data_IF_957827057414
#
_entry.id   IF_957827057414
#
_cell.length_a   1.000
_cell.length_b   1.000
_cell.length_c   1.000
_cell.angle_alpha   90.00
_cell.angle_beta   90.00
_cell.angle_gamma   90.00
#
_symmetry.space_group_name_H-M   'P 1'
#
loop_
_entity.id
_entity.type
_entity.pdbx_description
1 polymer ?
#
# COMPACT_ATOMS: atom_id res chain seq x y z
N UNK A 1 -60.02 43.43 -53.82
CA UNK A 1 -60.14 42.80 -54.89
C UNK A 1 -58.52 42.88 -55.54
N UNK A 2 -57.82 42.00 -55.97
CA UNK A 2 -56.69 42.31 -56.81
C UNK A 2 -56.55 40.15 -56.02
N UNK A 3 -56.58 39.19 -57.13
CA UNK A 3 -56.45 37.80 -57.20
C UNK A 3 -54.80 37.83 -57.67
N UNK A 4 -53.94 37.07 -56.70
CA UNK A 4 -52.52 36.10 -57.22
C UNK A 4 -52.82 34.61 -57.37
N UNK A 5 -52.35 33.92 -58.46
CA UNK A 5 -52.35 33.16 -58.70
C UNK A 5 -51.11 31.73 -58.00
N UNK A 6 -51.45 30.56 -57.59
CA UNK A 6 -50.20 30.08 -57.29
C UNK A 6 -50.00 29.41 -58.03
N UNK A 7 -48.11 28.93 -58.09
CA UNK A 7 -47.33 28.26 -58.68
C UNK A 7 -47.27 26.94 -58.50
N UNK A 8 -47.55 25.81 -58.02
CA UNK A 8 -47.25 24.57 -57.44
C UNK A 8 -45.57 23.84 -58.07
N UNK A 9 -44.63 24.11 -57.56
CA UNK A 9 -43.08 23.43 -58.16
C UNK A 9 -43.57 22.12 -57.73
N UNK A 10 -43.16 21.24 -58.01
CA UNK A 10 -42.73 19.71 -58.19
C UNK A 10 -41.13 19.40 -57.36
N UNK A 11 -40.91 19.05 -56.33
CA UNK A 11 -39.94 18.88 -55.91
C UNK A 11 -39.55 17.31 -55.99
N UNK A 12 -38.90 16.91 -56.95
CA UNK A 12 -38.54 15.26 -56.83
C UNK A 12 -37.43 15.13 -55.28
N UNK A 13 -37.94 14.49 -54.78
CA UNK A 13 -36.90 13.58 -53.44
C UNK A 13 -36.09 12.57 -53.99
N UNK A 14 -34.95 13.24 -54.43
CA UNK A 14 -34.15 12.03 -54.52
C UNK A 14 -33.34 11.51 -53.45
N UNK A 15 -33.48 9.92 -53.19
CA UNK A 15 -32.79 9.17 -51.77
C UNK A 15 -31.17 9.16 -51.87
N UNK A 16 -30.98 9.57 -51.59
CA UNK A 16 -29.65 9.19 -50.91
C UNK A 16 -29.11 8.32 -50.37
N UNK A 17 -28.61 7.25 -50.38
CA UNK A 17 -28.52 6.00 -49.21
C UNK A 17 -27.00 6.69 -49.04
N UNK A 18 -26.98 7.59 -47.84
CA UNK A 18 -25.51 7.48 -47.04
C UNK A 18 -25.62 6.38 -46.65
N UNK A 19 -24.50 5.63 -46.89
CA UNK A 19 -23.45 4.65 -46.17
C UNK A 19 -22.77 4.91 -45.10
N UNK A 20 -23.03 5.27 -43.70
CA UNK A 20 -22.44 5.67 -42.78
C UNK A 20 -21.66 4.44 -42.58
N UNK A 21 -20.00 4.40 -42.51
CA UNK A 21 -18.98 3.49 -42.30
C UNK A 21 -18.81 3.42 -40.74
N UNK A 22 -19.29 2.76 -40.11
CA UNK A 22 -18.65 3.19 -38.44
C UNK A 22 -17.55 2.82 -38.39
N UNK A 23 -16.46 3.94 -38.65
CA UNK A 23 -14.74 3.44 -37.88
C UNK A 23 -15.31 3.01 -36.56
N UNK A 24 -14.82 1.34 -36.52
CA UNK A 24 -15.42 1.08 -35.23
C UNK A 24 -13.41 1.56 -34.62
N UNK A 25 -13.03 2.43 -33.83
CA UNK A 25 -11.87 2.48 -33.47
C UNK A 25 -11.71 1.32 -32.06
N UNK A 26 -10.82 0.18 -32.18
CA UNK A 26 -10.74 -0.57 -31.77
C UNK A 26 -9.78 0.11 -30.51
N UNK A 27 -9.71 1.12 -29.40
CA UNK A 27 -8.95 1.67 -28.54
C UNK A 27 -8.31 0.35 -28.59
N UNK A 28 -6.99 0.29 -28.70
CA UNK A 28 -5.79 -0.98 -27.82
C UNK A 28 -5.92 -0.24 -26.70
N UNK A 29 -6.64 -0.87 -25.41
CA UNK A 29 -6.27 -0.67 -24.09
C UNK A 29 -5.34 -0.10 -23.94
N UNK A 30 -4.15 0.78 -23.76
CA UNK A 30 -3.19 1.17 -23.52
C UNK A 30 -2.68 0.78 -22.05
N UNK A 31 -2.20 -0.63 -21.92
CA UNK A 31 -2.05 -1.08 -20.24
C UNK A 31 -1.27 0.20 -19.76
N UNK A 32 -1.87 -0.27 -18.41
CA UNK A 32 -1.09 1.21 -17.10
C UNK A 32 0.06 0.82 -17.32
N UNK A 33 1.53 1.82 -17.69
CA UNK A 33 2.21 1.69 -17.51
C UNK A 33 3.19 1.11 -16.27
N UNK A 34 4.26 -0.45 -16.27
CA UNK A 34 4.35 -0.28 -15.16
C UNK A 34 5.15 1.33 -14.05
N UNK A 35 5.06 1.26 -13.49
CA UNK A 35 5.77 2.66 -12.14
C UNK A 35 6.74 2.09 -11.55
N UNK A 36 6.46 0.99 -11.03
CA UNK A 36 7.29 0.45 -9.94
C UNK A 36 8.65 0.05 -10.12
N UNK A 37 9.49 -0.05 -8.98
CA UNK A 37 10.86 0.15 -9.01
C UNK A 37 10.86 -1.52 -8.76
N UNK A 38 10.63 -1.76 -7.86
CA UNK A 38 10.59 -3.44 -7.04
C UNK A 38 10.05 -3.54 -5.70
N UNK A 39 9.45 -4.67 -5.68
CA UNK A 39 9.37 -5.01 -3.90
C UNK A 39 10.31 -5.03 -2.81
N UNK A 40 11.56 -4.78 -2.96
CA UNK A 40 12.87 -4.27 -1.83
C UNK A 40 12.30 -2.69 -1.69
N UNK A 41 11.99 -2.28 -2.57
CA UNK A 41 11.51 -0.35 -2.27
C UNK A 41 10.44 -0.12 -1.85
N UNK A 42 9.21 -1.81 -1.16
CA UNK A 42 7.82 -0.84 -0.85
C UNK A 42 8.67 -0.87 0.76
N UNK A 43 8.45 -0.09 1.31
CA UNK A 43 9.18 0.38 3.31
C UNK A 43 7.34 0.88 3.52
N UNK A 44 7.73 0.32 4.75
CA UNK A 44 6.79 0.17 6.04
C UNK A 44 7.23 1.46 6.53
N UNK A 45 5.92 2.24 7.01
CA UNK A 45 6.73 3.86 6.85
C UNK A 45 5.71 3.43 8.77
N UNK A 46 7.31 3.95 9.68
CA UNK A 46 7.05 3.57 10.98
C UNK A 46 7.01 4.85 11.54
N UNK A 47 6.10 5.25 12.22
CA UNK A 47 6.12 6.45 13.16
C UNK A 47 6.28 6.18 14.58
N UNK A 48 7.09 6.67 15.30
CA UNK A 48 7.40 6.83 16.70
C UNK A 48 7.62 8.05 17.04
N UNK A 49 7.71 8.05 18.92
CA UNK A 49 8.13 9.41 19.45
C UNK A 49 9.28 9.37 19.59
N UNK A 50 9.63 10.35 19.08
CA UNK A 50 11.96 10.84 18.27
C UNK A 50 12.49 10.45 19.71
N UNK A 51 11.91 10.13 21.29
CA UNK A 51 12.58 9.70 22.50
C UNK A 51 12.82 8.43 22.02
N UNK A 52 11.89 7.69 21.32
CA UNK A 52 12.03 5.99 21.66
C UNK A 52 13.10 5.29 20.33
N UNK A 53 12.84 6.99 19.22
CA UNK A 53 13.71 6.46 17.70
C UNK A 53 14.77 5.39 17.63
N UNK A 54 15.87 5.78 18.62
CA UNK A 54 17.13 4.76 18.43
C UNK A 54 16.56 3.47 19.46
N UNK A 55 16.26 3.43 19.67
CA UNK A 55 15.58 2.01 20.66
C UNK A 55 14.44 1.29 19.74
N UNK A 56 13.71 1.81 18.85
CA UNK A 56 13.40 0.80 17.75
C UNK A 56 14.17 0.20 17.00
N UNK A 57 14.74 1.51 16.52
CA UNK A 57 16.46 0.78 15.18
C UNK A 57 16.69 -0.15 15.96
N UNK A 58 17.11 0.42 16.90
CA UNK A 58 17.67 -1.56 17.81
C UNK A 58 16.74 -2.69 18.04
N UNK A 59 15.68 -2.26 18.44
CA UNK A 59 15.12 -3.42 18.20
C UNK A 59 14.67 -4.37 17.20
N UNK A 60 14.20 -3.43 16.20
CA UNK A 60 14.63 -4.07 14.98
C UNK A 60 15.47 -4.63 14.25
N UNK A 61 16.86 -4.19 14.63
CA UNK A 61 17.90 -4.83 14.07
C UNK A 61 17.77 -5.68 14.75
N UNK A 62 18.37 -5.89 16.13
CA UNK A 62 18.41 -7.03 16.89
C UNK A 62 17.40 -8.40 16.63
N UNK A 63 16.20 -8.15 16.11
CA UNK A 63 15.13 -8.85 15.77
C UNK A 63 15.37 -9.95 14.66
N UNK A 64 15.59 -9.14 13.13
CA UNK A 64 15.67 -9.12 11.99
C UNK A 64 16.81 -9.53 11.41
N UNK A 65 17.80 -8.54 12.08
CA UNK A 65 19.20 -8.38 11.34
C UNK A 65 19.15 -7.15 10.50
N UNK A 66 20.00 -6.87 9.91
CA UNK A 66 20.55 -5.77 8.60
C UNK A 66 21.07 -4.81 9.02
N UNK A 67 20.82 -4.04 8.31
CA UNK A 67 21.79 -2.33 7.79
C UNK A 67 20.90 -1.38 8.38
N UNK A 68 21.64 -0.13 8.66
CA UNK A 68 20.64 1.03 8.22
C UNK A 68 21.59 2.21 7.46
N UNK A 69 20.46 3.29 6.95
CA UNK A 69 21.12 4.46 6.16
C UNK A 69 21.59 4.81 7.62
N UNK A 70 22.47 6.00 7.54
CA UNK A 70 22.91 6.90 8.20
C UNK A 70 21.71 7.70 8.37
N UNK A 71 21.31 8.17 9.83
CA UNK A 71 20.46 9.22 10.51
C UNK A 71 20.33 10.24 10.21
N UNK A 72 19.43 10.77 9.71
CA UNK A 72 19.27 12.54 10.01
C UNK A 72 18.28 13.42 10.61
N UNK A 73 18.40 14.46 10.36
CA UNK A 73 16.67 15.11 10.66
C UNK A 73 16.74 16.33 9.30
N UNK A 74 15.26 15.71 8.87
CA UNK A 74 14.89 16.59 7.29
C UNK A 74 13.23 17.09 7.84
N UNK A 75 13.32 17.71 6.76
CA UNK A 75 12.15 18.26 6.56
C UNK A 75 11.29 17.34 5.50
N UNK A 76 10.41 16.48 5.59
CA UNK A 76 9.53 14.91 5.15
C UNK A 76 8.27 15.59 4.50
N UNK A 77 8.22 17.08 4.96
CA UNK A 77 6.25 17.13 4.67
C UNK A 77 6.24 18.11 3.66
N UNK A 78 5.78 18.76 2.67
CA UNK A 78 5.05 19.99 1.82
C UNK A 78 5.07 21.24 2.84
N UNK A 79 4.81 21.38 4.34
CA UNK A 79 5.00 21.96 5.05
C UNK A 79 6.15 22.26 5.90
N UNK A 80 6.60 23.13 6.39
CA UNK A 80 7.71 23.03 7.44
C UNK A 80 7.62 21.95 8.55
N UNK A 81 8.60 20.89 8.79
CA UNK A 81 8.14 20.28 10.01
C UNK A 81 10.04 19.85 10.23
N UNK A 82 10.59 19.02 11.48
CA UNK A 82 11.97 18.47 11.80
C UNK A 82 11.16 17.40 12.20
N UNK A 83 11.90 16.26 11.47
CA UNK A 83 11.85 14.89 11.90
C UNK A 83 13.11 14.39 11.73
N UNK A 84 13.35 13.11 12.62
CA UNK A 84 14.54 12.44 12.55
C UNK A 84 13.70 11.06 11.80
N UNK A 85 15.04 10.75 10.79
CA UNK A 85 14.75 9.66 9.50
C UNK A 85 16.06 9.26 9.37
N UNK A 86 15.63 7.79 9.47
CA UNK A 86 16.24 6.47 8.88
C UNK A 86 15.84 5.28 8.54
N UNK A 87 16.74 4.80 7.37
CA UNK A 87 15.77 3.42 6.74
C UNK A 87 16.18 2.32 7.18
N UNK A 88 15.95 1.31 7.98
CA UNK A 88 16.25 0.35 8.33
C UNK A 88 15.90 -1.03 7.24
N UNK A 89 16.98 -1.08 6.86
CA UNK A 89 17.13 -2.35 5.72
C UNK A 89 17.35 -4.21 6.56
N UNK A 90 16.17 -5.19 6.85
CA UNK A 90 16.43 -6.20 6.84
C UNK A 90 16.07 -6.99 5.86
N UNK A 91 16.24 -8.39 5.76
CA UNK A 91 16.23 -9.12 5.10
C UNK A 91 14.94 -9.50 4.76
N UNK A 92 14.14 -9.16 5.57
CA UNK A 92 12.67 -9.41 5.64
C UNK A 92 11.67 -8.53 5.35
N UNK A 93 11.84 -7.42 5.24
CA UNK A 93 11.47 -5.92 4.54
C UNK A 93 12.11 -4.91 5.09
N UNK A 94 12.05 -3.61 4.05
CA UNK A 94 12.14 -2.06 4.84
C UNK A 94 11.83 -1.55 5.15
N UNK A 95 12.12 -0.67 6.26
CA UNK A 95 11.57 0.14 7.05
C UNK A 95 11.80 1.80 6.81
N UNK A 96 11.22 2.63 6.54
CA UNK A 96 11.25 4.16 6.83
C UNK A 96 10.84 4.60 7.97
N UNK A 97 11.83 5.22 8.69
CA UNK A 97 11.37 5.22 10.24
C UNK A 97 11.57 7.04 10.72
N UNK A 98 10.36 7.23 11.01
CA UNK A 98 10.18 8.84 11.26
C UNK A 98 9.78 8.97 12.77
N UNK A 99 10.55 10.22 13.59
CA UNK A 99 10.58 10.78 14.54
C UNK A 99 10.16 11.94 14.72
N UNK A 100 8.80 12.48 14.90
CA UNK A 100 8.22 13.67 14.51
C UNK A 100 8.88 14.51 15.92
N UNK A 101 9.89 15.46 15.34
CA UNK A 101 10.20 16.82 16.73
C UNK A 101 9.07 17.68 16.58
N UNK A 102 8.18 18.04 15.43
CA UNK A 102 7.51 18.89 15.22
C UNK A 102 6.01 17.96 15.70
N UNK A 103 4.96 18.52 15.46
CA UNK A 103 3.29 17.85 15.18
C UNK A 103 3.36 17.48 14.11
N UNK A 104 2.90 16.47 13.90
CA UNK A 104 2.48 15.81 12.86
C UNK A 104 1.39 15.99 11.34
N UNK A 105 2.01 16.98 10.66
CA UNK A 105 0.84 17.13 9.29
C UNK A 105 0.26 16.52 8.89
N UNK A 106 -1.34 16.39 8.79
CA UNK A 106 -2.22 15.31 8.22
C UNK A 106 -2.05 15.57 7.12
N UNK A 107 -1.95 14.47 6.14
CA UNK A 107 -2.19 12.80 6.60
C UNK A 107 -0.74 12.01 6.85
N UNK A 108 -0.20 12.95 6.79
CA UNK A 108 1.55 11.88 7.43
C UNK A 108 1.46 11.52 8.81
N UNK A 109 1.78 9.72 8.98
CA UNK A 109 1.61 8.97 10.07
C UNK A 109 0.05 8.90 9.80
N UNK A 110 -0.28 8.08 8.95
CA UNK A 110 -1.32 8.46 8.72
C UNK A 110 -1.16 6.86 7.77
N UNK A 111 -0.13 7.08 6.43
CA UNK A 111 0.31 6.43 5.25
C UNK A 111 1.24 5.00 6.06
N UNK A 112 1.01 4.01 5.79
CA UNK A 112 1.80 2.88 6.28
C UNK A 112 2.82 2.15 5.20
N UNK A 113 3.24 2.43 4.55
CA UNK A 113 3.88 2.01 2.90
C UNK A 113 4.18 3.24 2.04
N UNK A 114 5.09 3.27 2.06
CA UNK A 114 5.53 3.96 0.99
C UNK A 114 6.46 2.88 -0.26
N UNK A 115 5.99 3.33 -1.91
CA UNK A 115 6.63 2.81 -3.08
C UNK A 115 7.34 3.63 -3.88
N UNK A 116 8.65 2.88 -4.01
CA UNK A 116 9.66 4.01 -5.15
C UNK A 116 9.00 3.27 -6.66
N UNK A 117 8.87 4.29 -7.19
CA UNK A 117 8.47 4.52 -8.69
C UNK A 117 9.61 5.39 -9.33
N UNK A 118 9.02 4.71 -10.82
CA UNK A 118 10.46 5.10 -11.77
C UNK A 118 10.42 6.39 -12.10
N UNK A 119 8.70 6.98 -12.24
CA UNK A 119 8.48 8.64 -12.61
C UNK A 119 7.03 8.91 -11.67
N UNK A 120 7.43 9.71 -10.73
CA UNK A 120 6.35 10.03 -9.58
C UNK A 120 5.03 10.66 -10.57
N UNK A 121 5.29 11.66 -11.08
CA UNK A 121 4.09 12.11 -12.22
C UNK A 121 3.03 11.37 -12.96
N UNK A 122 3.86 10.00 -13.76
CA UNK A 122 3.68 9.31 -14.23
C UNK A 122 2.50 8.11 -13.49
N UNK A 123 3.64 8.16 -12.17
CA UNK A 123 2.51 7.18 -11.11
C UNK A 123 1.94 7.28 -10.68
N UNK A 124 1.31 8.97 -10.22
CA UNK A 124 0.48 9.82 -10.00
C UNK A 124 -0.57 10.03 -11.24
N UNK A 125 -0.50 10.09 -12.42
CA UNK A 125 -1.48 9.76 -13.24
C UNK A 125 -1.92 8.36 -13.24
N UNK A 126 -1.11 7.46 -12.96
CA UNK A 126 -1.79 5.94 -13.29
C UNK A 126 -2.30 5.84 -12.03
N UNK A 127 -2.41 6.42 -10.62
CA UNK A 127 -3.25 5.82 -9.67
C UNK A 127 -4.53 6.70 -9.89
N UNK A 128 -4.44 7.99 -10.10
CA UNK A 128 -6.27 8.71 -10.52
C UNK A 128 -6.83 7.91 -11.53
N UNK A 129 -5.80 7.14 -12.27
CA UNK A 129 -6.58 6.92 -13.45
C UNK A 129 -7.49 5.36 -13.00
N UNK A 130 -6.65 4.47 -12.17
CA UNK A 130 -7.18 3.60 -11.65
C UNK A 130 -7.79 3.40 -10.40
N UNK A 131 -8.07 4.85 -10.04
CA UNK A 131 -9.36 5.24 -8.84
C UNK A 131 -9.00 5.48 -7.26
N UNK A 132 -7.66 6.24 -7.66
CA UNK A 132 -6.76 6.53 -6.31
C UNK A 132 -7.43 8.00 -6.28
N UNK A 133 -7.16 8.42 -4.95
CA UNK A 133 -7.84 9.90 -4.79
C UNK A 133 -6.18 10.57 -4.71
N UNK A 134 -5.40 11.46 -4.42
CA UNK A 134 -4.61 12.58 -4.50
C UNK A 134 -4.54 13.30 -3.43
N UNK A 135 -3.98 13.00 -2.03
CA UNK A 135 -4.21 13.78 -0.91
C UNK A 135 -3.28 14.83 -0.26
N UNK A 136 -2.16 13.98 -1.37
CA UNK A 136 -1.28 15.15 -1.30
C UNK A 136 -0.26 15.11 -2.85
N UNK A 137 -0.44 16.60 -3.05
CA UNK A 137 -0.22 16.52 -4.47
C UNK A 137 1.91 16.38 -4.28
N UNK A 138 2.06 16.18 -5.38
CA UNK A 138 3.61 15.86 -5.68
C UNK A 138 4.51 17.18 -5.25
N UNK A 139 5.40 17.12 -4.29
CA UNK A 139 6.34 18.02 -3.41
C UNK A 139 7.26 17.19 -3.74
N UNK A 140 8.30 18.51 -3.32
CA UNK A 140 9.69 18.39 -3.04
C UNK A 140 9.99 17.69 -2.52
N UNK A 141 11.05 16.54 -1.46
CA UNK A 141 11.79 16.41 -0.04
C UNK A 141 13.40 16.79 -0.59
N UNK A 142 14.15 16.56 0.39
CA UNK A 142 15.26 16.17 0.65
C UNK A 142 16.18 15.57 -0.78
N UNK A 143 15.82 14.70 -1.03
CA UNK A 143 16.35 13.41 -2.05
C UNK A 143 15.47 13.38 -2.86
N UNK A 144 14.82 13.74 -2.87
CA UNK A 144 13.43 13.64 -4.78
C UNK A 144 12.18 14.36 -4.57
N UNK A 145 11.31 13.55 -4.47
CA UNK A 145 9.69 13.71 -4.60
C UNK A 145 9.16 12.65 -4.02
N UNK A 146 7.69 13.52 -3.19
CA UNK A 146 6.42 12.20 -2.75
C UNK A 146 5.07 13.24 -3.28
N UNK A 147 4.65 12.17 -3.11
CA UNK A 147 2.95 12.32 -3.42
C UNK A 147 2.33 11.15 -2.54
N UNK A 148 1.00 11.60 -1.24
CA UNK A 148 0.08 10.67 -1.03
C UNK A 148 -0.72 10.36 -1.87
N UNK A 149 -1.68 9.24 -2.19
CA UNK A 149 -2.93 8.65 -2.58
C UNK A 149 -3.31 7.84 -1.32
N UNK A 150 -4.74 8.20 -1.80
CA UNK A 150 -5.87 7.10 -1.06
C UNK A 150 -6.68 6.39 -1.61
N UNK A 151 -6.08 4.62 -1.33
CA UNK A 151 -7.50 3.84 -2.44
C UNK A 151 -8.71 4.23 -1.76
N UNK A 152 -9.80 3.04 -2.62
CA UNK A 152 -11.12 3.05 -2.08
C UNK A 152 -11.16 2.21 -0.93
N UNK A 153 -11.60 2.93 0.44
CA UNK A 153 -11.66 2.36 1.84
C UNK A 153 -10.56 2.94 2.73
N UNK A 154 -9.94 3.79 2.39
CA UNK A 154 -9.21 4.46 3.19
C UNK A 154 -7.84 4.26 3.50
N UNK A 155 -7.54 3.44 2.52
CA UNK A 155 -5.64 3.16 2.69
C UNK A 155 -4.98 4.23 1.94
N UNK A 156 -4.07 4.32 2.84
CA UNK A 156 -3.31 5.67 1.97
C UNK A 156 -1.58 4.94 1.99
N UNK A 157 -1.27 5.64 1.07
CA UNK A 157 0.04 5.20 0.84
C UNK A 157 0.94 6.43 0.61
N UNK A 158 2.13 6.69 0.61
CA UNK A 158 3.29 6.86 -0.18
C UNK A 158 3.95 6.95 -1.45
N UNK A 159 4.00 7.66 -2.67
CA UNK A 159 4.82 7.38 -4.23
C UNK A 159 6.02 8.27 -3.86
N UNK A 160 7.17 7.77 -3.77
CA UNK A 160 8.25 8.62 -3.72
C UNK A 160 9.07 8.11 -4.96
N UNK A 161 10.12 9.17 -5.49
CA UNK A 161 10.73 9.01 -6.48
C UNK A 161 12.35 9.36 -5.74
N UNK A 162 13.22 8.65 -6.72
CA UNK A 162 14.63 9.83 -5.42
C UNK A 162 15.37 10.45 -6.79
N UNK A 163 15.79 11.64 -6.51
CA UNK A 163 17.25 11.87 -7.76
C UNK A 163 18.11 10.87 -8.25
N UNK A 164 18.49 10.28 -6.55
CA UNK A 164 19.82 9.18 -7.28
C UNK A 164 19.03 7.99 -6.97
N UNK A 165 19.04 7.41 -7.71
CA UNK A 165 18.30 5.58 -8.04
C UNK A 165 18.80 5.04 -6.77
N UNK A 166 18.40 4.69 -5.44
CA UNK A 166 18.77 3.95 -4.50
C UNK A 166 18.85 2.45 -5.07
N UNK A 167 19.91 1.38 -4.35
CA UNK A 167 20.71 0.27 -4.21
C UNK A 167 20.00 -0.37 -3.16
N UNK A 168 19.31 -1.29 -3.02
CA UNK A 168 19.00 -1.86 -1.90
C UNK A 168 19.04 -2.85 -2.15
N UNK A 169 19.37 -4.17 -1.30
CA UNK A 169 19.61 -5.59 -1.89
C UNK A 169 18.04 -6.06 -1.63
N UNK A 170 18.20 -7.28 -2.39
CA UNK A 170 17.37 -8.21 -2.70
C UNK A 170 16.45 -8.57 -1.23
N UNK A 171 15.34 -8.51 -0.74
CA UNK A 171 14.95 -9.21 -0.01
C UNK A 171 14.63 -10.70 -0.07
N UNK A 172 14.85 -11.82 1.37
CA UNK A 172 14.76 -12.51 1.28
C UNK A 172 13.52 -13.64 1.69
N UNK A 173 12.53 -12.52 2.28
CA UNK A 173 11.11 -12.39 2.37
C UNK A 173 10.32 -11.27 1.56
N UNK A 174 9.41 -11.54 0.94
CA UNK A 174 8.78 -9.96 0.70
C UNK A 174 7.46 -10.08 1.45
N UNK A 175 7.55 -8.61 2.46
CA UNK A 175 6.68 -8.66 3.44
C UNK A 175 5.01 -8.44 3.08
N UNK A 176 4.21 -8.40 3.90
CA UNK A 176 3.02 -8.34 3.52
C UNK A 176 2.53 -7.36 4.02
N UNK A 177 1.75 -6.08 2.93
CA UNK A 177 1.11 -4.62 3.93
C UNK A 177 0.06 -5.40 3.94
N UNK A 178 -0.67 -4.88 5.47
CA UNK A 178 -2.00 -5.79 5.49
C UNK A 178 -3.54 -4.64 5.84
N UNK A 179 -3.94 -4.90 5.11
CA UNK A 179 -4.70 -3.53 5.14
C UNK A 179 -6.13 -3.80 5.61
N UNK A 180 -7.14 -3.35 6.30
CA UNK A 180 -8.15 -3.32 6.80
C UNK A 180 -9.46 -2.44 6.09
N UNK A 181 -10.14 -3.02 5.41
CA UNK A 181 -11.44 -2.45 4.20
C UNK A 181 -12.82 -3.00 4.00
N UNK A 182 -13.67 -2.42 4.42
CA UNK A 182 -15.54 -2.30 4.60
C UNK A 182 -15.53 -3.47 3.39
N UNK A 183 -16.66 -4.36 3.78
CA UNK A 183 -17.17 -5.18 2.84
C UNK A 183 -17.64 -4.43 1.28
N UNK A 184 -18.37 -3.22 1.25
CA UNK A 184 -18.90 -2.72 0.43
C UNK A 184 -17.70 -1.62 -0.41
N UNK A 185 -16.42 -1.65 0.28
CA UNK A 185 -15.22 -0.77 -0.85
C UNK A 185 -14.01 -2.06 -1.01
N UNK A 186 -14.12 -3.17 -0.89
CA UNK A 186 -13.27 -4.38 -0.70
C UNK A 186 -12.87 -4.31 -2.41
N UNK A 187 -13.44 -4.70 -3.38
CA UNK A 187 -13.99 -5.13 -4.44
C UNK A 187 -13.36 -3.67 -5.25
N UNK A 188 -13.78 -2.63 -4.86
CA UNK A 188 -13.08 -1.53 -5.36
C UNK A 188 -11.53 -1.24 -5.19
N UNK A 189 -11.39 -1.44 -3.90
CA UNK A 189 -10.31 -1.38 -3.89
C UNK A 189 -9.16 -2.11 -4.37
N UNK A 190 -9.71 -4.04 -4.15
CA UNK A 190 -9.16 -5.37 -5.26
C UNK A 190 -8.71 -4.86 -6.77
N UNK A 191 -9.57 -4.23 -7.48
CA UNK A 191 -9.32 -4.29 -8.78
C UNK A 191 -8.85 -2.85 -9.13
N UNK A 192 -8.91 -1.86 -8.02
CA UNK A 192 -8.19 -0.39 -8.02
C UNK A 192 -6.56 -0.71 -8.39
N UNK A 193 -6.39 -1.53 -6.98
CA UNK A 193 -4.83 -1.70 -6.11
C UNK A 193 -4.15 -2.66 -7.47
N UNK A 194 -5.22 -3.30 -7.93
CA UNK A 194 -4.49 -4.54 -9.30
C UNK A 194 -4.15 -4.02 -10.42
N UNK A 195 -4.88 -2.83 -10.97
CA UNK A 195 -4.88 -2.46 -12.40
C UNK A 195 -3.58 -1.39 -11.96
N UNK A 196 -3.53 -0.76 -10.78
CA UNK A 196 -2.49 -0.18 -10.84
C UNK A 196 -0.99 -0.43 -10.59
N UNK A 197 -1.10 -1.23 -9.70
CA UNK A 197 0.19 -1.92 -9.53
C UNK A 197 0.55 -2.85 -10.13
N UNK A 198 0.00 -4.03 -11.62
CA UNK A 198 0.22 -4.42 -12.48
C UNK A 198 0.08 -5.66 -11.60
N UNK A 199 -0.60 -6.14 -10.46
CA UNK A 199 -0.47 -7.18 -9.60
C UNK A 199 -1.81 -8.13 -10.36
N UNK A 200 -2.07 -9.64 -9.37
CA UNK A 200 -2.89 -10.34 -9.36
C UNK A 200 -3.09 -10.90 -8.33
N UNK A 201 -4.22 -11.14 -8.22
CA UNK A 201 -5.18 -12.18 -7.07
C UNK A 201 -4.48 -12.91 -6.82
N UNK A 202 -3.91 -13.84 -6.07
CA UNK A 202 -3.39 -15.00 -5.56
C UNK A 202 -3.74 -15.69 -4.79
N UNK A 203 -4.64 -15.40 -4.09
CA UNK A 203 -5.95 -16.03 -3.04
C UNK A 203 -7.08 -15.00 -2.72
N UNK A 204 -8.28 -15.60 -2.51
CA UNK A 204 -9.43 -15.03 -2.29
C UNK A 204 -10.14 -15.88 -1.60
N UNK A 205 -10.15 -16.11 -0.50
CA UNK A 205 -10.72 -16.98 0.60
C UNK A 205 -11.87 -16.34 1.49
N UNK A 206 -12.98 -16.44 0.87
CA UNK A 206 -14.55 -16.44 1.65
C UNK A 206 -14.68 -16.73 2.83
N UNK A 207 -13.91 -17.63 3.10
CA UNK A 207 -14.18 -18.47 5.00
C UNK A 207 -12.79 -18.39 5.32
N UNK A 208 -11.83 -17.46 5.57
CA UNK A 208 -10.67 -17.43 6.16
C UNK A 208 -10.59 -17.50 7.53
N UNK A 209 -9.84 -17.78 8.63
CA UNK A 209 -10.13 -18.17 9.66
C UNK A 209 -10.10 -16.74 10.54
N UNK A 210 -10.95 -16.56 11.60
CA UNK A 210 -10.91 -15.31 11.96
C UNK A 210 -10.27 -14.90 13.10
N UNK A 211 -9.02 -16.14 13.69
CA UNK A 211 -8.00 -15.43 14.33
C UNK A 211 -7.06 -15.25 13.98
N UNK A 212 -6.89 -14.81 12.98
CA UNK A 212 -6.18 -13.53 12.14
C UNK A 212 -6.93 -12.31 12.16
N UNK A 213 -7.81 -12.12 12.36
CA UNK A 213 -8.33 -10.49 13.07
C UNK A 213 -8.96 -10.15 14.00
N UNK A 214 -8.66 -11.59 15.32
CA UNK A 214 -9.09 -11.36 16.57
C UNK A 214 -10.55 -12.30 16.94
N UNK A 215 -10.78 -12.75 15.78
CA UNK A 215 -12.34 -13.24 15.99
C UNK A 215 -12.25 -15.05 15.65
N UNK A 216 -11.65 -15.90 16.67
CA UNK A 216 -11.30 -17.06 16.41
C UNK A 216 -12.61 -17.88 16.28
N UNK A 217 -13.80 -17.32 16.72
CA UNK A 217 -14.98 -18.18 16.40
C UNK A 217 -15.69 -17.84 14.99
N UNK A 218 -15.22 -17.17 14.45
CA UNK A 218 -16.09 -16.48 12.86
C UNK A 218 -14.81 -16.87 11.58
N UNK A 219 -15.35 -16.04 10.72
CA UNK A 219 -14.69 -16.41 9.05
C UNK A 219 -14.92 -14.95 9.18
N UNK A 220 -13.63 -15.04 7.58
CA UNK A 220 -14.27 -13.48 7.22
C UNK A 220 -13.15 -13.61 5.34
N UNK A 221 -13.14 -12.59 4.65
CA UNK A 221 -13.07 -12.57 3.41
C UNK A 221 -11.79 -12.43 3.47
N UNK A 222 -10.53 -13.35 3.41
CA UNK A 222 -9.01 -12.75 2.95
C UNK A 222 -8.92 -12.59 1.56
N UNK A 223 -8.22 -11.29 0.99
CA UNK A 223 -7.86 -11.56 -0.67
C UNK A 223 -6.09 -11.43 -0.20
N UNK A 224 -5.39 -12.23 -0.98
CA UNK A 224 -3.88 -11.58 -1.25
C UNK A 224 -3.39 -11.38 -2.75
N UNK A 225 -2.85 -10.22 -2.81
CA UNK A 225 -2.22 -9.78 -4.64
C UNK A 225 -0.74 -9.97 -4.01
N UNK A 226 -0.23 -10.05 -5.53
CA UNK A 226 1.22 -10.20 -5.52
C UNK A 226 1.39 -9.11 -6.70
N UNK A 227 2.36 -8.14 -6.62
CA UNK A 227 2.92 -7.02 -7.72
C UNK A 227 4.34 -6.77 -7.52
N UNK A 228 4.23 -6.00 -8.61
CA UNK A 228 5.72 -5.94 -8.69
C UNK A 228 6.09 -4.47 -7.36
N UNK A 229 5.41 -4.04 -6.66
CA UNK A 229 5.74 -3.27 -5.56
C UNK A 229 5.82 -3.94 -4.17
N UNK A 230 5.33 -5.50 -4.54
CA UNK A 230 5.12 -6.49 -3.02
C UNK A 230 3.88 -7.24 -2.94
N UNK A 231 3.72 -7.46 -1.33
CA UNK A 231 2.19 -8.20 -1.38
C UNK A 231 1.72 -7.07 -0.44
N UNK A 232 0.21 -7.02 -0.62
CA UNK A 232 -1.25 -6.99 -0.12
C UNK A 232 -1.86 -8.40 0.26
N UNK A 233 -2.44 -8.25 1.42
CA UNK A 233 -3.14 -8.76 2.35
C UNK A 233 -4.29 -7.99 2.58
N UNK A 234 -5.81 -8.32 1.58
CA UNK A 234 -7.05 -7.61 2.23
C UNK A 234 -7.58 -8.33 2.92
N UNK A 235 -8.41 -7.73 4.28
CA UNK A 235 -8.69 -8.01 5.65
C UNK A 235 -10.05 -7.66 5.39
N UNK A 236 -11.29 -8.26 4.93
CA UNK A 236 -12.28 -7.34 4.89
C UNK A 236 -13.16 -7.62 5.79
N UNK A 237 -13.74 -6.60 6.41
CA UNK A 237 -14.35 -6.74 8.01
C UNK A 237 -14.88 -5.35 8.21
N UNK A 238 -16.14 -5.60 9.07
CA UNK A 238 -17.20 -4.96 9.49
C UNK A 238 -16.07 -3.19 10.41
N UNK A 239 -14.98 -3.70 10.61
CA UNK A 239 -14.08 -2.70 11.84
C UNK A 239 -14.76 -3.21 13.31
N UNK A 240 -15.20 -4.19 14.08
CA UNK A 240 -15.61 -4.46 14.84
C UNK A 240 -14.58 -5.46 15.76
N UNK A 241 -13.49 -4.83 15.44
CA UNK A 241 -12.00 -5.51 15.68
C UNK A 241 -11.65 -5.41 17.61
N UNK A 242 -11.28 -6.31 18.15
CA UNK A 242 -10.29 -6.36 19.54
C UNK A 242 -9.01 -5.73 19.16
N UNK A 243 -8.13 -4.93 20.13
CA UNK A 243 -6.63 -4.53 19.73
C UNK A 243 -5.99 -5.75 20.01
N UNK A 244 -5.07 -5.71 19.33
CA UNK A 244 -4.37 -4.82 18.22
C UNK A 244 -4.56 -4.70 16.90
N UNK A 245 -6.23 -5.61 16.18
CA UNK A 245 -6.19 -5.42 15.15
C UNK A 245 -7.09 -4.00 14.40
N UNK A 246 -7.27 -3.91 13.41
CA UNK A 246 -8.30 -2.90 12.63
C UNK A 246 -7.34 -1.68 12.10
N UNK A 247 -6.29 -2.02 12.69
CA UNK A 247 -5.27 -0.76 12.01
C UNK A 247 -4.13 -1.77 10.91
N UNK A 248 -3.64 -0.73 9.81
CA UNK A 248 -3.02 -1.42 9.06
C UNK A 248 -1.59 -1.65 9.80
N UNK A 249 -0.77 -2.90 9.33
CA UNK A 249 0.37 -3.13 10.02
C UNK A 249 1.03 -4.15 9.02
N UNK A 250 2.39 -4.39 9.03
CA UNK A 250 3.13 -5.69 8.32
C UNK A 250 3.15 -6.38 8.72
N UNK A 251 3.36 -7.77 8.16
CA UNK A 251 3.53 -8.91 8.22
C UNK A 251 4.98 -9.02 7.77
N UNK A 252 5.94 -9.72 8.97
CA UNK A 252 7.14 -10.10 8.23
C UNK A 252 7.11 -11.72 8.16
N UNK A 253 7.50 -12.51 7.13
CA UNK A 253 7.71 -13.66 7.11
C UNK A 253 9.31 -14.25 7.23
N UNK A 254 9.26 -15.16 8.53
CA UNK A 254 11.01 -15.40 8.84
C UNK A 254 10.99 -17.32 9.11
N UNK A 255 12.19 -17.44 8.51
CA UNK A 255 12.57 -19.02 8.36
C UNK A 255 11.90 -19.87 10.08
N UNK A 256 12.12 -18.52 10.84
CA UNK A 256 11.88 -19.82 12.16
C UNK A 256 11.43 -18.43 13.35
N UNK A 257 9.94 -18.55 13.58
CA UNK A 257 9.05 -18.08 14.57
C UNK A 257 9.38 -17.95 15.61
N UNK A 258 10.31 -19.46 16.48
CA UNK A 258 10.31 -18.82 18.19
C UNK A 258 11.73 -18.78 17.94
N UNK A 259 12.36 -18.46 17.38
CA UNK A 259 13.85 -17.95 16.82
C UNK A 259 13.74 -16.36 17.01
N UNK A 260 13.01 -16.11 16.42
CA UNK A 260 12.63 -14.83 15.73
C UNK A 260 11.93 -13.88 17.11
N UNK A 261 10.94 -14.60 17.85
CA UNK A 261 10.55 -14.20 18.58
C UNK A 261 11.21 -13.82 20.27
N UNK A 262 12.09 -15.11 20.24
CA UNK A 262 13.04 -14.72 21.09
C UNK A 262 13.76 -13.55 21.38
N UNK A 263 14.54 -12.88 20.15
CA UNK A 263 15.24 -12.19 19.90
C UNK A 263 14.40 -11.00 19.64
N UNK A 264 12.84 -10.74 19.11
CA UNK A 264 12.35 -9.61 19.59
C UNK A 264 11.80 -9.24 21.06
N UNK A 265 11.41 -10.10 21.84
CA UNK A 265 11.67 -10.44 23.13
C UNK A 265 12.57 -9.51 23.80
N UNK A 266 13.96 -10.31 23.45
CA UNK A 266 15.37 -10.14 24.54
C UNK A 266 15.58 -8.47 23.51
N UNK A 267 15.07 -7.99 22.98
CA UNK A 267 15.19 -6.78 22.11
C UNK A 267 14.03 -5.65 23.06
N UNK A 268 13.27 -5.95 23.11
CA UNK A 268 12.43 -5.30 23.97
C UNK A 268 10.95 -5.05 23.41
N UNK A 269 10.39 -5.94 22.74
CA UNK A 269 9.06 -6.16 22.09
C UNK A 269 8.59 -6.66 23.15
N UNK A 270 7.15 -6.37 23.07
CA UNK A 270 6.13 -6.96 24.21
C UNK A 270 4.96 -7.88 23.31
N UNK A 271 4.36 -9.34 23.16
CA UNK A 271 3.22 -9.62 22.71
C UNK A 271 2.01 -9.33 22.91
N UNK A 272 1.57 -8.67 22.02
CA UNK A 272 -0.09 -8.46 22.12
C UNK A 272 -1.04 -9.58 21.95
N UNK A 273 -0.75 -10.84 20.57
CA UNK A 273 -1.18 -11.99 20.42
C UNK A 273 0.09 -12.88 20.30
N UNK A 274 -0.59 -14.19 21.46
CA UNK A 274 0.24 -15.50 21.43
C UNK A 274 0.36 -15.93 20.10
N UNK A 275 1.17 -17.16 20.07
CA UNK A 275 1.36 -17.27 18.73
C UNK A 275 0.39 -18.61 18.55
N UNK A 276 -0.26 -18.23 16.82
CA UNK A 276 -1.76 -18.83 16.87
C UNK A 276 -1.51 -19.87 15.37
N UNK A 277 -1.99 -20.81 14.99
CA UNK A 277 -2.36 -21.12 13.57
C UNK A 277 -2.56 -21.01 12.66
N UNK A 278 -2.91 -20.38 11.78
CA UNK A 278 -4.12 -20.17 10.40
C UNK A 278 -3.54 -20.62 9.31
N UNK A 279 -4.44 -21.77 8.79
CA UNK A 279 -4.19 -22.15 7.08
C UNK A 279 -2.90 -22.99 7.25
N UNK A 280 -1.76 -21.93 6.66
CA UNK A 280 -0.85 -22.20 5.86
C UNK A 280 0.43 -21.26 6.46
N UNK A 281 0.44 -21.04 7.96
CA UNK A 281 0.68 -20.10 8.63
C UNK A 281 1.40 -20.43 10.10
N UNK A 282 2.08 -20.10 10.65
CA UNK A 282 1.98 -19.55 12.44
C UNK A 282 2.12 -18.59 12.45
N UNK A 283 1.91 -17.44 13.56
CA UNK A 283 2.17 -15.75 13.39
C UNK A 283 1.49 -15.88 14.79
N UNK A 284 2.54 -14.46 15.37
CA UNK A 284 2.32 -13.82 16.62
C UNK A 284 2.30 -12.25 16.03
N UNK A 285 0.94 -11.78 16.93
CA UNK A 285 1.55 -10.23 16.94
C UNK A 285 2.62 -9.69 18.03
N UNK A 286 3.19 -8.35 17.55
CA UNK A 286 4.52 -8.18 18.96
C UNK A 286 4.12 -6.63 18.52
N UNK A 287 4.51 -5.79 20.13
CA UNK A 287 4.54 -4.62 19.89
C UNK A 287 6.35 -3.95 20.10
N UNK A 288 7.22 -3.37 19.09
CA UNK A 288 7.97 -2.72 19.12
C UNK A 288 8.53 -1.45 20.17
N UNK A 289 9.37 -1.31 20.79
CA UNK A 289 9.37 0.15 21.44
C UNK A 289 8.90 1.23 20.45
N UNK A 290 8.66 2.29 21.24
CA UNK A 290 8.06 3.40 20.02
C UNK A 290 6.74 2.80 19.62
N UNK A 291 5.77 1.51 20.12
CA UNK A 291 4.25 1.41 19.57
C UNK A 291 4.60 0.44 18.41
N UNK A 292 4.99 0.44 17.53
CA UNK A 292 4.91 -0.31 16.27
C UNK A 292 4.69 -1.67 16.40
N UNK A 293 3.13 -1.93 16.02
CA UNK A 293 2.94 -2.69 15.95
C UNK A 293 2.96 -4.01 14.65
N UNK A 294 3.48 -5.08 14.74
CA UNK A 294 3.46 -5.61 13.27
C UNK A 294 3.29 -7.26 14.05
N UNK A 295 3.18 -8.05 12.60
CA UNK A 295 2.93 -9.50 12.76
C UNK A 295 4.82 -10.04 12.03
N UNK A 296 4.96 -10.98 13.33
CA UNK A 296 5.85 -11.80 12.43
C UNK A 296 4.77 -13.58 12.08
N UNK A 297 5.21 -14.06 11.13
CA UNK A 297 4.78 -15.26 10.87
C UNK A 297 5.81 -16.44 9.96
N UNK A 298 5.89 -17.51 10.26
CA UNK A 298 6.33 -18.62 9.13
C UNK A 298 5.55 -19.40 8.84
N UNK A 299 5.60 -19.96 7.43
CA UNK A 299 4.99 -20.69 6.66
C UNK A 299 5.12 -22.19 7.39
N UNK A 300 4.15 -22.45 7.80
CA UNK A 300 3.34 -24.04 8.43
C UNK A 300 4.59 -25.12 7.30
N UNK A 301 5.49 -26.06 7.63
CA UNK A 301 5.76 -26.63 6.82
C UNK A 301 4.92 -28.12 6.82
N UNK A 302 4.05 -28.41 6.05
CA UNK A 302 3.67 -29.57 5.96
C UNK A 302 4.37 -30.91 6.06
#
# INVERSE_FOLDING_TARGET
MVRTIGILALATVLWGSSVTESVSQSGAAVGTPGVAVGPQYDTTHVYVDSKDFDRFVASILATFGGTTSKQGVFTVTPTPSSTMSQLVLTPVGTLSVFGFKTPVPYPFGAERSGYLVTDLDLAVRAARAAGADVIVAPFNDPIGRDAIIQWPGGVNMQLYWHTTSPSYAPLTTVPENRVYVSPDRADAFIRDFVAFSQGKVVSDLATAPGVEIGRPNQTYRRVRIESTFGRVTVLVTDGHLPYPYGREFTGYEVADLDMTLAKAKAAGASVLVEPYSSDDRRAVLVQFPGGYVAEIHAVAHR
#
